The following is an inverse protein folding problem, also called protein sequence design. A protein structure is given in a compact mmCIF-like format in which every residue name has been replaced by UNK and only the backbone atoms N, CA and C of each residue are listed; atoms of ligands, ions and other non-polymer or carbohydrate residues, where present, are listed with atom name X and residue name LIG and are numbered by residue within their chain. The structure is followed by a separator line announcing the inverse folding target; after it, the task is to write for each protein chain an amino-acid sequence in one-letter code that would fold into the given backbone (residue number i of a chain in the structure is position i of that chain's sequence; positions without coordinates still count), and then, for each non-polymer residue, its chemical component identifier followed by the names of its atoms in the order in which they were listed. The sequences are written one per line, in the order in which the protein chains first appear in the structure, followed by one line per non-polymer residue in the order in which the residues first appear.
data_IF_766880708063
#
_entry.id   IF_766880708063
#
_cell.length_a   1.000
_cell.length_b   1.000
_cell.length_c   1.000
_cell.angle_alpha   90.00
_cell.angle_beta   90.00
_cell.angle_gamma   90.00
#
_symmetry.space_group_name_H-M   'P 1'
#
loop_
_entity.id
_entity.type
_entity.pdbx_description
1 polymer ?
#
# COMPACT_ATOMS: atom_id res chain seq x y z
N UNK A 1 6.80 -21.55 26.95
CA UNK A 1 6.59 -20.55 25.88
C UNK A 1 7.03 -19.09 25.84
N UNK A 2 8.04 -18.75 24.98
CA UNK A 2 9.05 -17.64 25.74
C UNK A 2 7.55 -16.85 24.52
N UNK A 3 7.00 -15.82 24.63
CA UNK A 3 6.47 -14.75 23.99
C UNK A 3 7.23 -13.66 23.38
N UNK A 4 7.86 -13.75 22.23
CA UNK A 4 8.33 -12.92 21.20
C UNK A 4 7.40 -10.94 21.22
N UNK A 5 7.30 -10.73 22.33
CA UNK A 5 7.16 -9.18 21.97
C UNK A 5 8.07 -9.03 20.57
N UNK A 6 7.74 -8.49 19.47
CA UNK A 6 8.88 -8.20 18.32
C UNK A 6 8.23 -6.88 18.41
N UNK A 7 9.00 -5.83 19.57
CA UNK A 7 8.58 -4.28 19.63
C UNK A 7 8.74 -3.43 18.18
N UNK A 8 8.30 -4.35 17.49
CA UNK A 8 7.62 -3.21 15.97
C UNK A 8 6.29 -2.81 15.55
N UNK A 9 5.91 -1.37 14.97
CA UNK A 9 4.67 -1.44 15.17
C UNK A 9 4.36 -2.73 14.20
N UNK A 10 3.16 -2.55 13.81
CA UNK A 10 2.13 -3.54 12.60
C UNK A 10 2.81 -2.86 11.47
N UNK A 11 3.34 -2.87 10.32
CA UNK A 11 3.61 -2.74 8.91
C UNK A 11 1.83 -2.49 8.34
N UNK A 12 1.90 -1.23 8.06
CA UNK A 12 0.45 -0.43 7.19
C UNK A 12 0.76 -0.95 5.62
N UNK A 13 0.17 -1.39 4.96
CA UNK A 13 0.17 -1.53 3.20
C UNK A 13 -1.06 -1.13 3.14
N UNK A 14 -0.81 -0.60 1.83
CA UNK A 14 -2.10 0.04 0.77
C UNK A 14 -1.55 -0.87 -0.16
N UNK A 15 -2.97 -1.28 -0.78
CA UNK A 15 -2.97 -2.19 -2.02
C UNK A 15 -3.46 -1.50 -2.96
N UNK A 16 -3.36 -1.02 -4.51
CA UNK A 16 -3.75 0.04 -5.23
C UNK A 16 -4.24 -0.79 -6.83
N UNK A 17 -5.08 -1.41 -7.14
CA UNK A 17 -5.28 -2.54 -8.12
C UNK A 17 -7.13 -2.09 -8.66
N UNK A 18 -7.51 -2.11 -10.29
CA UNK A 18 -8.96 -1.95 -10.15
C UNK A 18 -9.79 -3.33 -10.40
N UNK A 19 -8.83 -4.16 -10.35
CA UNK A 19 -9.40 -5.16 -9.82
C UNK A 19 -9.72 -5.88 -8.28
N UNK A 20 -11.25 -5.65 -8.13
CA UNK A 20 -11.22 -6.17 -6.61
C UNK A 20 -11.21 -7.19 -5.84
N UNK A 21 -10.94 -8.38 -6.88
CA UNK A 21 -10.87 -9.81 -6.71
C UNK A 21 -9.62 -10.17 -6.43
N UNK A 22 -8.26 -9.05 -7.05
CA UNK A 22 -7.39 -9.45 -6.58
C UNK A 22 -6.60 -8.25 -4.95
N UNK A 23 -7.70 -7.73 -5.12
CA UNK A 23 -7.26 -6.49 -3.88
C UNK A 23 -7.83 -7.04 -2.34
N UNK A 24 -8.74 -7.95 -2.66
CA UNK A 24 -9.46 -8.68 -1.46
C UNK A 24 -8.95 -10.24 -1.38
N UNK A 25 -8.12 -10.82 -2.50
CA UNK A 25 -7.22 -12.00 -2.09
C UNK A 25 -5.85 -11.50 -1.19
N UNK A 26 -5.53 -10.46 -1.86
CA UNK A 26 -3.73 -10.12 -1.22
C UNK A 26 -4.17 -9.35 -0.27
N UNK A 27 -5.27 -8.73 -0.15
CA UNK A 27 -5.75 -8.21 1.78
C UNK A 27 -5.61 -9.47 2.49
N UNK A 28 -6.60 -10.50 1.84
CA UNK A 28 -6.75 -11.72 3.24
C UNK A 28 -5.23 -12.22 3.26
N UNK A 29 -4.39 -12.59 2.45
CA UNK A 29 -3.05 -13.05 2.43
C UNK A 29 -2.64 -12.08 3.62
N UNK A 30 -2.51 -11.04 3.19
CA UNK A 30 -1.53 -10.33 4.10
C UNK A 30 -1.76 -9.88 5.49
N UNK A 31 -2.89 -9.98 5.72
CA UNK A 31 -3.66 -9.52 6.98
C UNK A 31 -3.55 -11.32 7.96
N UNK A 32 -3.59 -12.08 6.98
CA UNK A 32 -3.19 -13.80 7.72
C UNK A 32 -1.50 -13.56 8.28
N UNK A 33 -0.41 -12.49 7.73
CA UNK A 33 0.61 -12.90 8.01
C UNK A 33 0.68 -11.47 9.31
N UNK A 34 -0.70 -11.16 9.34
CA UNK A 34 -0.13 -9.82 10.37
C UNK A 34 -0.16 -8.35 9.89
N UNK A 35 -0.25 -8.30 8.80
CA UNK A 35 -0.03 -6.84 8.06
C UNK A 35 -1.59 -5.93 8.46
N UNK A 36 -1.90 -4.85 8.35
CA UNK A 36 -2.53 -3.93 8.73
C UNK A 36 -2.76 -3.31 7.59
N UNK A 37 -3.56 -4.04 6.45
CA UNK A 37 -4.23 -3.63 5.09
C UNK A 37 -5.48 -2.73 4.51
N UNK A 38 -4.76 -1.31 4.29
CA UNK A 38 -5.91 -1.03 2.87
C UNK A 38 -5.73 -0.89 1.80
N UNK A 39 -6.97 -1.42 1.07
CA UNK A 39 -7.15 -1.27 -0.61
C UNK A 39 -7.63 -0.26 -1.23
N UNK A 40 -7.39 0.53 -2.44
CA UNK A 40 -7.76 1.61 -3.55
C UNK A 40 -7.94 0.69 -5.01
N UNK A 41 -8.99 1.20 -5.15
CA UNK A 41 -9.62 0.71 -6.62
C UNK A 41 -9.43 1.68 -7.46
N UNK A 42 -8.25 2.45 -7.49
CA UNK A 42 -7.60 3.88 -8.56
C UNK A 42 -6.76 4.02 -8.11
N UNK A 43 -5.62 4.52 -8.97
CA UNK A 43 -4.80 5.44 -8.41
C UNK A 43 -4.98 6.47 -7.75
N UNK A 44 -5.70 7.37 -8.70
CA UNK A 44 -6.87 9.00 -7.42
C UNK A 44 -6.56 8.68 -5.84
N UNK A 45 -8.07 6.92 -6.12
CA UNK A 45 -8.12 6.46 -4.25
C UNK A 45 -6.88 6.14 -3.80
N UNK A 46 -5.70 5.47 -4.48
CA UNK A 46 -4.48 5.18 -3.63
C UNK A 46 -3.63 6.56 -3.42
N UNK A 47 -3.53 7.96 -4.23
CA UNK A 47 -2.73 8.33 -3.63
C UNK A 47 -3.47 9.36 -2.72
N UNK A 48 -4.58 9.29 -2.90
CA UNK A 48 -5.73 10.29 -1.74
C UNK A 48 -5.22 9.57 -0.50
N UNK A 49 -5.36 8.15 -0.42
CA UNK A 49 -5.05 7.24 0.99
C UNK A 49 -3.43 7.83 0.97
N UNK A 50 -2.55 7.68 0.28
CA UNK A 50 -1.43 7.83 0.59
C UNK A 50 -0.99 9.23 1.09
N UNK A 51 -1.73 10.16 1.09
CA UNK A 51 -1.69 11.41 1.31
C UNK A 51 -1.99 11.62 2.45
N UNK A 52 -3.55 11.02 2.85
CA UNK A 52 -4.03 11.37 4.05
C UNK A 52 -3.72 10.86 5.52
N UNK A 53 -3.06 9.14 5.28
CA UNK A 53 -2.47 7.64 6.10
C UNK A 53 -1.34 7.88 6.30
N UNK A 54 -0.38 6.83 6.70
CA UNK A 54 0.47 6.38 7.15
C UNK A 54 0.66 5.00 6.50
N UNK A 55 1.56 4.77 5.41
CA UNK A 55 2.19 3.26 5.09
C UNK A 55 3.81 3.58 5.00
N UNK A 56 3.82 2.21 5.44
CA UNK A 56 5.09 1.87 5.30
C UNK A 56 5.65 1.12 3.64
N UNK A 57 4.15 0.31 3.01
CA UNK A 57 4.37 -0.49 1.84
C UNK A 57 3.33 0.13 1.30
N UNK A 58 3.21 0.12 -0.06
CA UNK A 58 2.27 1.00 -1.13
C UNK A 58 2.31 0.29 -2.62
N UNK A 59 1.77 -1.16 -2.82
CA UNK A 59 1.38 -2.02 -3.91
C UNK A 59 0.80 -1.66 -4.55
N UNK A 60 0.85 -0.87 -5.98
CA UNK A 60 0.15 -0.66 -7.19
C UNK A 60 0.32 -1.69 -7.93
N UNK A 61 -0.40 -1.88 -9.42
CA UNK A 61 -0.51 -2.16 -9.97
C UNK A 61 -0.09 -1.14 -11.50
N UNK A 62 0.65 -1.62 -12.58
CA UNK A 62 1.43 -0.59 -13.23
C UNK A 62 0.16 -0.09 -14.54
N UNK A 63 -1.18 -1.16 -15.24
CA UNK A 63 -2.19 -0.66 -15.73
C UNK A 63 -3.73 -0.63 -15.73
N UNK A 64 -3.95 0.31 -14.72
CA UNK A 64 -4.67 0.78 -14.60
C UNK A 64 -5.60 2.26 -15.51
N UNK A 65 -6.65 2.15 -15.75
CA UNK A 65 -7.10 3.27 -16.18
C UNK A 65 -7.65 4.85 -15.70
N UNK A 66 -7.04 5.93 -16.34
CA UNK A 66 -6.67 7.12 -15.69
C UNK A 66 -5.48 7.33 -15.02
N UNK A 67 -5.38 7.55 -13.63
CA UNK A 67 -4.10 6.95 -13.42
C UNK A 67 -3.47 6.08 -12.82
N UNK A 68 -2.61 5.54 -13.77
CA UNK A 68 -1.41 4.35 -13.76
C UNK A 68 -0.47 4.42 -12.60
N UNK A 69 -0.11 3.81 -12.52
CA UNK A 69 0.97 2.88 -11.29
C UNK A 69 2.23 3.87 -11.06
N UNK A 70 2.89 4.17 -12.35
CA UNK A 70 3.97 4.51 -12.40
C UNK A 70 3.55 6.60 -11.95
N UNK A 71 1.92 6.83 -12.20
CA UNK A 71 1.87 8.17 -11.55
C UNK A 71 1.57 7.77 -10.55
N UNK A 72 0.80 7.12 -9.81
CA UNK A 72 0.47 6.99 -8.57
C UNK A 72 2.10 7.02 -7.63
N UNK A 73 3.32 6.22 -7.76
CA UNK A 73 4.85 6.19 -7.55
C UNK A 73 4.97 7.54 -7.55
N UNK A 74 4.80 8.50 -8.81
CA UNK A 74 5.55 9.84 -8.40
C UNK A 74 4.93 10.78 -8.08
N UNK A 75 3.28 10.63 -7.67
CA UNK A 75 2.93 11.58 -6.64
C UNK A 75 3.00 10.96 -5.28
N UNK A 76 2.74 9.91 -5.01
CA UNK A 76 3.70 9.44 -3.44
C UNK A 76 5.00 10.49 -3.26
N UNK A 77 6.51 9.88 -4.34
CA UNK A 77 7.68 11.06 -4.25
C UNK A 77 7.68 12.07 -4.03
N UNK A 78 6.38 12.64 -4.50
CA UNK A 78 6.07 14.37 -4.59
C UNK A 78 5.69 14.50 -3.08
N UNK A 79 4.93 13.79 -2.05
CA UNK A 79 4.48 14.08 -0.77
C UNK A 79 5.66 13.94 0.30
N UNK A 80 5.55 15.34 0.71
CA UNK A 80 6.63 15.25 2.26
C UNK A 80 6.95 14.25 3.13
N UNK A 81 5.83 13.37 2.70
CA UNK A 81 5.86 12.11 4.00
C UNK A 81 6.49 10.63 3.44
N UNK A 82 7.42 11.01 2.06
CA UNK A 82 8.03 9.65 1.86
C UNK A 82 9.75 10.02 1.97
N UNK A 83 9.55 8.94 3.21
CA UNK A 83 10.95 8.88 3.33
C UNK A 83 11.66 7.56 2.79
N UNK A 84 12.82 7.55 2.22
CA UNK A 84 13.47 7.05 1.58
C UNK A 84 13.51 5.30 1.86
N UNK A 85 12.44 4.47 0.35
CA UNK A 85 13.38 2.72 0.26
C UNK A 85 13.18 2.53 -1.42
N UNK A 86 13.98 2.71 -1.76
CA UNK A 86 14.36 2.40 -3.61
C UNK A 86 13.87 0.45 -3.35
N UNK A 87 12.83 0.17 -4.26
CA UNK A 87 13.04 -0.92 -4.77
C UNK A 87 12.63 -1.02 -6.19
N UNK A 88 13.13 -1.61 -6.84
CA UNK A 88 13.21 -1.93 -8.12
C UNK A 88 12.39 -2.25 -9.33
#
# INVERSE_FOLDING_TARGET
MKSLKIGGDIPAVLLIDDEQMILMMLKMGLETYGYQVEIAASGEEGTDKFNNNHFDIAITDMDMPGMDGRDVVRNIRKSERYGFLSLY
#
